data_IF_473984197943
#
_entry.id   IF_473984197943
#
_cell.length_a   1.000
_cell.length_b   1.000
_cell.length_c   1.000
_cell.angle_alpha   90.00
_cell.angle_beta   90.00
_cell.angle_gamma   90.00
#
_symmetry.space_group_name_H-M   'P 1'
#
loop_
_entity.id
_entity.type
_entity.pdbx_description
1 polymer ?
#
# COMPACT_ATOMS: atom_id res chain seq x y z
N UNK A 1 16.10 -12.95 -1.00
CA UNK A 1 15.06 -12.34 -0.17
C UNK A 1 15.43 -11.13 0.47
N UNK A 2 14.45 -10.47 0.83
CA UNK A 2 14.93 -8.52 1.66
C UNK A 2 15.01 -9.24 2.71
N UNK A 3 14.79 -9.74 3.66
CA UNK A 3 14.69 -9.84 5.20
C UNK A 3 16.21 -9.42 5.87
N UNK A 4 16.90 -9.51 4.75
CA UNK A 4 18.38 -9.39 5.85
C UNK A 4 19.21 -8.13 5.69
N UNK A 5 17.79 -6.68 4.59
CA UNK A 5 18.83 -5.54 4.61
C UNK A 5 18.23 -4.53 5.57
N UNK A 6 18.98 -4.05 6.02
CA UNK A 6 18.55 -3.00 6.92
C UNK A 6 17.86 -1.44 6.18
N UNK A 7 17.83 -1.58 4.98
CA UNK A 7 16.76 -0.32 4.26
C UNK A 7 15.71 -0.56 3.94
N UNK A 8 15.15 -1.87 4.54
CA UNK A 8 14.19 -2.15 4.38
C UNK A 8 13.51 -2.68 5.23
N UNK A 9 11.68 -2.18 5.98
CA UNK A 9 11.26 -2.66 7.18
C UNK A 9 10.05 -3.05 6.81
N UNK A 10 9.90 -4.64 6.61
CA UNK A 10 8.61 -5.52 6.52
C UNK A 10 7.79 -5.48 7.65
N UNK A 11 6.67 -4.96 7.29
CA UNK A 11 5.80 -5.04 8.38
C UNK A 11 4.70 -6.08 7.90
N UNK A 12 4.07 -6.78 9.26
CA UNK A 12 3.42 -8.02 9.80
C UNK A 12 1.78 -7.54 9.06
N UNK A 13 1.52 -8.44 8.66
CA UNK A 13 -0.24 -8.77 8.26
C UNK A 13 -0.89 -9.18 9.92
N UNK A 14 -2.06 -8.16 10.36
CA UNK A 14 -2.90 -8.73 11.58
C UNK A 14 -4.52 -8.15 10.68
N UNK A 15 -5.40 -8.69 12.03
CA UNK A 15 -7.11 -8.56 11.20
C UNK A 15 -7.26 -7.15 10.99
N UNK A 16 -6.31 -6.12 11.49
CA UNK A 16 -7.07 -4.57 11.16
C UNK A 16 -6.88 -4.58 9.88
N UNK A 17 -5.56 -4.97 9.73
CA UNK A 17 -5.25 -4.77 8.18
C UNK A 17 -6.03 -5.68 7.36
N UNK A 18 -6.56 -6.76 7.70
CA UNK A 18 -7.07 -7.14 6.70
C UNK A 18 -8.99 -6.97 7.22
N UNK A 19 -9.39 -6.50 7.71
CA UNK A 19 -10.83 -5.48 8.04
C UNK A 19 -10.67 -4.30 7.12
N UNK A 20 -9.34 -3.60 7.26
CA UNK A 20 -9.44 -2.44 6.66
C UNK A 20 -9.46 -2.95 4.91
N UNK A 21 -8.75 -3.80 4.15
CA UNK A 21 -8.31 -4.39 3.08
C UNK A 21 -9.52 -4.48 2.27
N UNK A 22 -10.41 -5.45 3.72
CA UNK A 22 -11.81 -5.92 3.19
C UNK A 22 -12.68 -4.34 2.50
N UNK A 23 -12.73 -3.32 3.91
CA UNK A 23 -13.38 -2.14 3.21
C UNK A 23 -13.11 -1.48 2.05
N UNK A 24 -11.73 -1.00 1.89
CA UNK A 24 -10.82 -0.61 0.93
C UNK A 24 -11.13 -1.17 -0.40
N UNK A 25 -11.35 -1.83 -0.56
CA UNK A 25 -11.41 -2.95 -1.50
C UNK A 25 -13.36 -3.41 -2.61
N UNK A 26 -13.86 -3.03 -1.13
CA UNK A 26 -15.29 -2.71 -1.54
C UNK A 26 -15.53 -1.48 -2.06
N UNK A 27 -14.86 -0.85 -1.72
CA UNK A 27 -14.90 1.52 -2.19
C UNK A 27 -14.59 1.35 -3.16
N UNK A 28 -13.30 0.61 -3.72
CA UNK A 28 -12.37 0.97 -4.77
C UNK A 28 -12.54 0.16 -5.68
N UNK A 29 -12.56 -1.38 -5.71
CA UNK A 29 -12.77 -2.14 -6.48
C UNK A 29 -11.55 -2.55 -7.10
N UNK A 30 -10.18 -2.82 -6.19
CA UNK A 30 -9.31 -3.19 -6.37
C UNK A 30 -9.02 -4.64 -5.81
N UNK A 31 -7.52 -4.90 -6.10
CA UNK A 31 -7.64 -6.58 -6.22
C UNK A 31 -7.26 -6.58 -4.85
N UNK A 32 -7.81 -7.90 -4.00
CA UNK A 32 -7.11 -8.23 -1.95
C UNK A 32 -6.28 -7.70 -2.00
N UNK A 33 -4.87 -8.14 -2.47
CA UNK A 33 -3.38 -7.85 -2.37
C UNK A 33 -3.08 -6.32 -2.20
N UNK A 34 -3.71 -5.54 -3.22
CA UNK A 34 -3.02 -4.03 -3.46
C UNK A 34 -3.93 -3.61 -2.35
N UNK A 35 -5.12 -4.08 -2.03
CA UNK A 35 -6.17 -3.42 -0.54
C UNK A 35 -5.26 -3.91 0.63
N UNK A 36 -4.59 -4.80 0.50
CA UNK A 36 -3.98 -5.37 2.06
C UNK A 36 -2.41 -4.16 2.07
N UNK A 37 -1.91 -3.87 0.99
CA UNK A 37 -0.86 -2.89 0.34
C UNK A 37 -1.24 -1.57 1.22
N UNK A 38 -2.46 -1.13 0.54
CA UNK A 38 -2.93 0.17 0.90
C UNK A 38 -3.17 0.05 2.31
N UNK A 39 -3.99 -0.78 2.92
CA UNK A 39 -4.31 -0.89 4.24
C UNK A 39 -2.67 -0.83 5.43
N UNK A 40 -1.84 -1.41 4.77
CA UNK A 40 -0.51 -1.43 5.37
C UNK A 40 0.08 0.06 5.67
N UNK A 41 0.07 0.19 4.45
CA UNK A 41 1.05 2.27 4.37
C UNK A 41 -0.21 2.93 4.96
N UNK A 42 -1.07 2.85 4.79
CA UNK A 42 -2.29 3.68 6.08
C UNK A 42 -1.81 3.54 7.47
N UNK A 43 -2.10 2.28 8.07
CA UNK A 43 -1.79 2.00 9.24
C UNK A 43 -0.04 2.32 9.70
N UNK A 44 0.56 2.11 8.78
CA UNK A 44 2.26 2.85 9.15
C UNK A 44 2.23 4.71 8.94
N UNK A 45 0.76 4.94 8.50
CA UNK A 45 1.18 6.57 8.57
C UNK A 45 1.77 6.81 7.37
N UNK A 46 1.83 6.09 6.13
CA UNK A 46 2.70 6.31 4.86
C UNK A 46 2.32 7.48 4.32
N UNK A 47 3.25 8.46 4.12
CA UNK A 47 3.17 9.82 3.33
C UNK A 47 2.77 9.08 1.45
N UNK A 48 3.95 8.32 1.17
CA UNK A 48 4.14 8.11 -0.33
C UNK A 48 3.77 6.43 -0.19
N UNK A 49 3.09 6.21 -1.52
CA UNK A 49 2.48 5.00 -1.91
C UNK A 49 3.67 4.72 -3.03
N UNK A 50 4.61 4.15 -3.37
CA UNK A 50 5.80 3.94 -4.59
C UNK A 50 5.27 2.88 -5.50
N UNK A 51 4.71 2.70 -6.61
CA UNK A 51 4.03 1.63 -7.22
C UNK A 51 4.28 2.04 -9.02
N UNK A 52 4.13 0.99 -9.18
CA UNK A 52 4.15 1.18 -11.14
C UNK A 52 2.49 0.74 -11.53
N UNK A 53 1.87 0.50 -10.83
CA UNK A 53 0.33 0.18 -11.19
C UNK A 53 -0.18 1.23 -11.26
N UNK A 54 -0.52 1.68 -12.55
CA UNK A 54 -1.58 2.72 -12.66
C UNK A 54 -3.06 2.87 -12.14
N UNK A 55 -3.26 2.07 -11.59
CA UNK A 55 -4.90 1.49 -11.10
C UNK A 55 -5.02 2.73 -9.89
N UNK A 56 -3.71 2.46 -9.50
CA UNK A 56 -3.90 3.08 -8.01
C UNK A 56 -3.41 4.43 -8.08
N UNK A 57 -4.21 5.28 -7.19
CA UNK A 57 -4.25 6.66 -7.31
C UNK A 57 -4.66 7.26 -5.54
N UNK A 58 -3.76 8.45 -5.78
CA UNK A 58 -4.14 8.90 -4.71
C UNK A 58 -4.85 9.06 -3.62
N UNK A 59 -4.96 9.26 -2.42
CA UNK A 59 -6.14 9.27 -1.89
C UNK A 59 -5.53 10.63 -0.16
N UNK A 60 -6.67 11.19 0.45
CA UNK A 60 -6.60 12.60 0.73
C UNK A 60 -4.90 12.08 2.01
N UNK A 61 -4.57 11.48 2.55
CA UNK A 61 -3.58 11.28 3.15
C UNK A 61 -2.22 10.52 2.61
N UNK A 62 -2.57 9.58 1.65
CA UNK A 62 -1.51 9.55 1.14
C UNK A 62 -1.32 9.24 -0.96
N UNK A 63 0.04 9.89 -1.14
CA UNK A 63 0.42 10.20 -2.20
C UNK A 63 0.82 9.11 -2.74
N UNK A 64 -0.08 8.50 -4.19
CA UNK A 64 0.76 7.63 -4.94
C UNK A 64 2.22 8.12 -5.92
N UNK A 65 3.04 7.39 -6.23
CA UNK A 65 4.20 7.89 -6.83
C UNK A 65 4.48 7.29 -7.69
N UNK A 66 4.27 7.16 -9.06
CA UNK A 66 4.80 6.31 -10.21
C UNK A 66 6.45 6.28 -10.83
N UNK A 67 6.51 5.07 -10.10
CA UNK A 67 7.88 4.81 -10.16
C UNK A 67 9.21 5.06 -11.63
N UNK A 68 8.20 4.70 -12.58
CA UNK A 68 8.31 4.06 -14.08
C UNK A 68 8.45 6.01 -14.56
N UNK A 69 7.42 7.22 -13.17
CA UNK A 69 7.75 8.61 -14.23
C UNK A 69 8.98 8.94 -13.72
N UNK A 70 10.02 8.98 -12.98
CA UNK A 70 10.90 9.15 -12.29
C UNK A 70 12.22 8.53 -13.16
N UNK A 71 12.07 7.84 -14.21
CA UNK A 71 13.51 7.28 -14.76
C UNK A 71 13.20 7.55 -15.98
#
# INVERSE_FOLDING_TARGET
>A
MFSGSSFLTILPHDKFIFDCAAQLRAAHKIKLVDAVHLATALRAACRFFITNDKAMRSTGSLSVVQLGSLL
#
